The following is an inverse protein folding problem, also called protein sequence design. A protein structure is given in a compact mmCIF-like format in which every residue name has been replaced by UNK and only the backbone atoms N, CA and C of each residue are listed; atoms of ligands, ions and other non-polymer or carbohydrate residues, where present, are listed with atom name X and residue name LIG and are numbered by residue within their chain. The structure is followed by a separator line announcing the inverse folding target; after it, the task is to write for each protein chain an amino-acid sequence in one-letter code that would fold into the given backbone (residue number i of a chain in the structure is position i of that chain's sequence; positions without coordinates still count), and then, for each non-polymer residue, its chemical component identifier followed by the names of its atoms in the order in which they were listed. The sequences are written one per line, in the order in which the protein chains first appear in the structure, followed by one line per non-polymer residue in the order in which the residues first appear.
data_IF_180895377540
#
_entry.id   IF_180895377540
#
_cell.length_a   1.000
_cell.length_b   1.000
_cell.length_c   1.000
_cell.angle_alpha   90.00
_cell.angle_beta   90.00
_cell.angle_gamma   90.00
#
_symmetry.space_group_name_H-M   'P 1'
#
loop_
_entity.id
_entity.type
_entity.pdbx_description
1 polymer ?
#
# COMPACT_ATOMS: atom_id res chain seq x y z
N UNK A 1 -13.37 11.50 6.88
CA UNK A 1 -13.58 10.45 5.94
C UNK A 1 -14.48 9.27 7.10
N UNK A 2 -15.32 8.90 6.92
CA UNK A 2 -16.36 7.49 7.65
C UNK A 2 -15.56 6.61 6.70
N UNK A 3 -15.35 5.58 7.43
CA UNK A 3 -14.20 4.55 7.48
C UNK A 3 -15.72 3.92 6.17
N UNK A 4 -16.76 3.53 6.81
CA UNK A 4 -17.59 2.78 6.11
C UNK A 4 -17.93 3.28 4.51
N UNK A 5 -17.96 4.68 4.43
CA UNK A 5 -18.24 5.57 2.84
C UNK A 5 -17.18 5.27 2.47
N UNK A 6 -15.42 5.17 3.01
CA UNK A 6 -14.21 4.86 2.33
C UNK A 6 -14.22 3.64 1.35
N UNK A 7 -14.53 2.44 2.59
CA UNK A 7 -14.73 1.12 2.32
C UNK A 7 -15.68 0.57 1.12
N UNK A 8 -17.04 1.70 0.87
CA UNK A 8 -17.82 1.25 0.00
C UNK A 8 -17.36 1.80 -1.32
N UNK A 9 -16.96 3.13 -1.89
CA UNK A 9 -16.44 3.89 -2.68
C UNK A 9 -15.37 2.71 -2.77
N UNK A 10 -14.02 2.76 -2.61
CA UNK A 10 -12.72 1.82 -2.71
C UNK A 10 -13.14 0.25 -3.43
N UNK A 11 -14.09 -0.06 -2.83
CA UNK A 11 -14.91 -1.65 -3.09
C UNK A 11 -14.99 -1.53 -4.60
N UNK A 12 -15.78 -0.54 -4.60
CA UNK A 12 -16.57 -0.65 -6.42
C UNK A 12 -15.57 -0.05 -6.86
N UNK A 13 -14.33 0.58 -6.65
CA UNK A 13 -12.96 1.16 -7.76
C UNK A 13 -11.98 -0.01 -8.02
N UNK A 14 -12.33 -1.01 -6.79
CA UNK A 14 -11.66 -2.54 -7.39
C UNK A 14 -11.99 -3.64 -7.72
N UNK A 15 -13.44 -3.81 -7.91
CA UNK A 15 -14.38 -5.09 -8.18
C UNK A 15 -13.58 -5.81 -9.73
N UNK A 16 -12.78 -4.62 -10.69
CA UNK A 16 -12.29 -5.44 -11.57
C UNK A 16 -10.86 -6.04 -11.29
N UNK A 17 -10.06 -5.70 -10.08
CA UNK A 17 -9.24 -6.18 -9.59
C UNK A 17 -8.81 -6.90 -8.42
N UNK A 18 -10.34 -7.04 -7.88
CA UNK A 18 -10.25 -8.18 -6.85
C UNK A 18 -11.62 -8.48 -7.14
N UNK A 19 -12.37 -9.11 -7.82
CA UNK A 19 -13.48 -9.85 -8.52
C UNK A 19 -14.35 -10.21 -7.10
N UNK A 20 -14.06 -11.35 -6.06
CA UNK A 20 -14.52 -11.66 -4.96
C UNK A 20 -15.12 -10.92 -3.88
N UNK A 21 -16.00 -10.87 -3.61
CA UNK A 21 -16.44 -9.58 -2.92
C UNK A 21 -15.92 -9.54 -1.30
N UNK A 22 -16.00 -10.69 -0.99
CA UNK A 22 -15.35 -10.96 0.98
C UNK A 22 -13.52 -10.92 0.83
N UNK A 23 -13.08 -11.27 -0.68
CA UNK A 23 -11.85 -10.83 -0.48
C UNK A 23 -11.44 -9.12 -0.61
N UNK A 24 -12.50 -8.79 -1.39
CA UNK A 24 -12.15 -7.29 -1.69
C UNK A 24 -12.12 -6.43 -0.70
N UNK A 25 -13.44 -7.05 0.48
CA UNK A 25 -13.90 -6.00 1.41
C UNK A 25 -12.14 -6.42 2.63
N UNK A 26 -12.03 -8.09 2.63
CA UNK A 26 -10.84 -8.17 3.71
C UNK A 26 -9.54 -7.35 3.36
N UNK A 27 -9.17 -7.00 2.41
CA UNK A 27 -7.94 -6.79 1.69
C UNK A 27 -8.37 -5.05 2.16
N UNK A 28 -9.20 -4.31 1.87
CA UNK A 28 -9.61 -3.02 2.35
C UNK A 28 -9.55 -2.37 3.66
N UNK A 29 -10.28 -3.56 4.47
CA UNK A 29 -10.40 -3.38 5.85
C UNK A 29 -9.37 -3.41 6.40
N UNK A 30 -7.73 -4.52 5.88
CA UNK A 30 -6.73 -4.70 6.43
C UNK A 30 -5.71 -3.66 5.71
N UNK A 31 -6.15 -3.15 4.71
CA UNK A 31 -5.24 -1.87 4.21
C UNK A 31 -5.49 -0.72 5.25
N UNK A 32 -7.20 -0.49 5.70
CA UNK A 32 -7.35 0.63 6.52
C UNK A 32 -6.57 0.70 7.53
N UNK A 33 -6.69 -0.93 8.17
CA UNK A 33 -6.29 -0.54 9.59
C UNK A 33 -4.77 -0.83 9.82
N UNK A 34 -4.10 -1.55 8.92
CA UNK A 34 -2.80 -1.66 8.81
C UNK A 34 -1.78 0.34 8.24
N UNK A 35 -2.75 1.14 7.57
CA UNK A 35 -2.01 1.71 7.20
C UNK A 35 -2.33 3.35 8.44
N UNK A 36 -3.57 2.76 9.06
CA UNK A 36 -3.96 3.84 10.04
C UNK A 36 -3.22 3.48 11.20
N UNK A 37 -2.98 2.33 11.49
CA UNK A 37 -1.80 1.85 12.67
C UNK A 37 -0.32 2.53 12.40
N UNK A 38 -0.02 2.33 10.89
CA UNK A 38 1.05 3.19 10.68
C UNK A 38 0.95 4.22 10.70
N UNK A 39 -0.09 4.93 10.97
CA UNK A 39 -0.16 6.39 10.60
C UNK A 39 -0.06 6.93 9.04
N UNK A 40 -0.49 6.17 8.20
CA UNK A 40 -0.55 6.91 6.71
C UNK A 40 -1.76 6.48 6.42
N UNK A 41 -2.22 7.09 5.26
CA UNK A 41 -2.89 7.40 4.72
C UNK A 41 -3.04 6.22 4.21
N UNK A 42 -4.73 5.26 4.23
CA UNK A 42 -4.55 4.31 3.30
C UNK A 42 -5.10 4.20 1.92
N UNK A 43 -5.31 5.48 1.11
CA UNK A 43 -5.19 5.88 -0.10
C UNK A 43 -3.49 5.81 -0.61
N UNK A 44 -2.94 6.13 0.16
CA UNK A 44 -1.36 5.89 -0.16
C UNK A 44 -0.97 4.88 -0.41
N UNK A 45 -1.26 4.15 0.82
CA UNK A 45 -1.06 2.61 0.78
C UNK A 45 -1.39 2.59 -0.54
N UNK A 46 -2.59 1.60 -0.96
CA UNK A 46 -3.37 1.52 -2.12
C UNK A 46 -3.03 2.00 -2.91
N UNK A 47 -2.15 3.18 -3.17
CA UNK A 47 -1.62 3.77 -4.61
C UNK A 47 -0.59 3.17 -4.92
N UNK A 48 0.31 2.81 -3.50
CA UNK A 48 1.12 2.23 -3.45
C UNK A 48 1.12 0.45 -3.74
N UNK A 49 0.41 0.00 -3.44
CA UNK A 49 -0.02 -1.36 -3.57
C UNK A 49 -0.23 -1.92 -4.91
N UNK A 50 -0.77 -0.74 -5.93
CA UNK A 50 -0.99 -0.68 -7.11
C UNK A 50 0.07 -0.77 -8.20
N UNK A 51 1.09 0.23 -7.98
CA UNK A 51 2.17 0.25 -8.26
C UNK A 51 3.27 -1.02 -8.05
N UNK A 52 2.91 -1.48 -6.97
CA UNK A 52 4.37 -2.77 -6.88
C UNK A 52 3.55 -3.76 -7.40
N UNK A 53 2.24 -4.19 -7.12
CA UNK A 53 1.85 -5.72 -7.37
C UNK A 53 0.59 -5.63 -8.48
N UNK A 54 0.24 -4.60 -8.94
CA UNK A 54 -1.25 -4.45 -9.37
C UNK A 54 -2.55 -5.50 -8.89
N UNK A 55 -2.03 -5.38 -7.27
CA UNK A 55 -3.03 -5.15 -6.33
C UNK A 55 -2.72 -7.40 -6.61
N UNK A 56 -1.89 -8.14 -6.91
CA UNK A 56 -1.79 -9.70 -6.95
C UNK A 56 -1.14 -9.85 -6.19
N UNK A 57 -1.54 -10.98 -5.26
CA UNK A 57 -1.22 -11.50 -3.98
C UNK A 57 -0.12 -12.02 -3.54
N UNK A 58 -0.01 -12.75 -4.93
CA UNK A 58 1.45 -13.69 -5.17
C UNK A 58 2.53 -13.09 -5.77
N UNK A 59 2.32 -11.84 -6.11
CA UNK A 59 3.69 -10.82 -7.18
C UNK A 59 4.97 -11.43 -6.25
N UNK A 60 6.11 -11.39 -7.21
CA UNK A 60 7.23 -11.89 -7.25
C UNK A 60 7.86 -10.82 -8.11
N UNK A 61 9.05 -9.96 -7.41
CA UNK A 61 9.89 -9.45 -8.66
C UNK A 61 11.12 -10.25 -9.08
N UNK A 62 11.74 -10.07 -9.67
CA UNK A 62 13.10 -10.52 -10.42
C UNK A 62 14.10 -10.47 -9.06
N UNK A 63 14.11 -9.18 -8.39
CA UNK A 63 14.89 -9.47 -6.71
C UNK A 63 14.18 -10.14 -5.18
N UNK A 64 13.15 -10.59 -5.85
CA UNK A 64 12.43 -11.44 -5.07
C UNK A 64 11.48 -10.80 -3.62
N UNK A 65 11.27 -9.77 -3.95
CA UNK A 65 10.26 -9.07 -2.95
C UNK A 65 8.73 -9.68 -3.53
N UNK A 66 8.06 -9.59 -2.67
CA UNK A 66 7.11 -10.49 -2.85
C UNK A 66 5.76 -10.20 -2.07
N UNK A 67 4.72 -9.91 -2.41
CA UNK A 67 3.15 -10.24 -2.43
C UNK A 67 2.78 -8.68 -2.73
N UNK A 68 1.61 -7.84 -1.88
CA UNK A 68 1.29 -6.84 -2.23
C UNK A 68 1.82 -5.41 -2.53
N UNK A 69 2.79 -5.08 -1.03
CA UNK A 69 3.30 -4.27 -1.06
C UNK A 69 5.05 -4.68 -1.59
N UNK A 70 5.42 -5.97 -2.02
CA UNK A 70 6.42 -6.23 -2.31
C UNK A 70 7.60 -6.16 -1.57
N UNK A 71 7.16 -6.86 -0.19
CA UNK A 71 8.36 -7.02 0.71
C UNK A 71 9.45 -7.27 0.76
N UNK A 72 10.70 -7.06 0.72
CA UNK A 72 12.21 -8.04 1.09
C UNK A 72 12.27 -8.88 2.02
N UNK A 73 12.48 -10.42 1.51
CA UNK A 73 12.67 -11.43 2.12
C UNK A 73 13.43 -10.88 3.47
N UNK A 74 14.74 -9.85 3.65
CA UNK A 74 15.51 -9.65 4.54
C UNK A 74 14.88 -8.80 5.74
N UNK A 75 13.57 -8.58 5.26
CA UNK A 75 12.77 -7.72 6.46
C UNK A 75 11.79 -8.11 7.80
N UNK A 76 12.19 -10.03 7.13
CA UNK A 76 11.64 -11.18 8.48
C UNK A 76 12.58 -10.89 9.72
N UNK A 77 13.87 -10.88 9.06
CA UNK A 77 14.97 -10.96 10.02
C UNK A 77 14.95 -9.86 10.83
N UNK A 78 14.81 -8.21 10.42
CA UNK A 78 14.86 -6.85 10.75
C UNK A 78 13.76 -6.61 11.81
N UNK A 79 12.49 -7.04 11.29
CA UNK A 79 11.29 -6.45 12.72
C UNK A 79 10.34 -7.66 12.21
N UNK A 80 10.32 -8.69 12.07
CA UNK A 80 9.68 -9.84 12.38
C UNK A 80 9.71 -11.25 12.63
N UNK A 81 9.31 -12.22 12.88
CA UNK A 81 9.39 -13.87 12.90
C UNK A 81 10.11 -14.81 12.19
N UNK A 82 10.57 -15.46 12.06
CA UNK A 82 11.32 -16.70 11.23
C UNK A 82 10.47 -16.86 10.33
N UNK A 83 9.40 -17.59 11.07
CA UNK A 83 8.09 -18.19 10.17
C UNK A 83 6.90 -17.22 9.51
N UNK A 84 7.28 -16.25 9.70
CA UNK A 84 6.31 -15.14 8.82
C UNK A 84 5.93 -15.65 7.24
N UNK A 85 4.61 -15.37 7.03
CA UNK A 85 5.08 -16.17 5.42
C UNK A 85 4.21 -14.33 4.72
N UNK A 86 5.07 -13.99 3.57
CA UNK A 86 5.20 -12.62 3.29
C UNK A 86 3.85 -12.47 1.98
N UNK A 87 3.06 -13.37 1.71
CA UNK A 87 2.11 -13.86 1.08
C UNK A 87 1.07 -13.77 1.57
N UNK A 88 0.87 -13.38 2.82
CA UNK A 88 -0.50 -13.60 3.55
C UNK A 88 -0.55 -11.86 3.59
N UNK A 89 -1.72 -11.77 3.91
CA UNK A 89 -2.29 -10.27 3.20
C UNK A 89 -2.03 -9.37 4.62
N UNK A 90 -2.59 -9.91 5.53
CA UNK A 90 -2.58 -8.89 7.21
C UNK A 90 -0.91 -9.04 7.47
N UNK A 91 -0.22 -10.03 7.10
CA UNK A 91 1.21 -9.89 7.70
C UNK A 91 1.52 -9.10 6.16
N UNK A 92 1.81 -9.06 4.69
CA UNK A 92 2.01 -8.35 4.09
C UNK A 92 2.08 -6.60 3.78
N UNK A 93 0.62 -6.48 4.73
CA UNK A 93 0.57 -5.14 5.03
C UNK A 93 1.02 -4.54 5.74
N UNK A 94 1.04 -4.94 6.53
CA UNK A 94 2.01 -4.54 8.26
C UNK A 94 3.23 -4.65 7.66
N UNK A 95 3.73 -5.37 7.15
CA UNK A 95 5.28 -5.48 7.11
C UNK A 95 5.84 -3.76 6.09
N UNK A 96 5.02 -4.22 5.19
CA UNK A 96 5.22 -2.64 4.06
C UNK A 96 4.92 -1.70 4.67
N UNK A 97 3.47 -1.43 5.59
CA UNK A 97 3.06 -0.20 6.67
C UNK A 97 4.08 -0.11 7.24
N UNK A 98 5.12 -0.81 7.98
CA UNK A 98 5.83 -0.85 9.07
C UNK A 98 7.25 0.16 8.26
N UNK A 99 7.62 -0.35 7.52
CA UNK A 99 8.39 -0.16 6.50
C UNK A 99 8.80 1.23 6.03
N UNK A 100 7.57 1.67 5.39
CA UNK A 100 7.16 2.87 4.53
C UNK A 100 7.31 3.95 5.74
N UNK A 101 6.67 3.71 6.75
CA UNK A 101 6.52 4.39 8.46
C UNK A 101 8.02 5.04 8.79
N UNK A 102 8.69 3.76 9.25
CA UNK A 102 10.27 3.90 9.25
C UNK A 102 10.89 4.65 8.27
N UNK A 103 11.24 4.64 7.09
CA UNK A 103 11.60 5.50 6.08
C UNK A 103 10.93 7.27 6.19
N UNK A 104 9.92 6.98 6.39
CA UNK A 104 9.19 8.76 6.65
C UNK A 104 9.49 9.47 7.86
N UNK A 105 10.16 8.42 8.65
CA UNK A 105 10.79 9.45 10.19
C UNK A 105 11.92 9.08 10.08
N UNK A 106 12.62 8.41 9.55
CA UNK A 106 14.09 8.89 8.92
C UNK A 106 13.92 9.98 8.16
N UNK A 107 13.63 10.33 7.04
CA UNK A 107 13.26 11.34 5.91
C UNK A 107 12.39 12.31 6.30
N UNK A 108 12.19 12.85 8.56
CA UNK A 108 11.43 13.53 8.67
C UNK A 108 9.97 13.77 7.81
N UNK A 109 9.23 12.89 7.80
CA UNK A 109 7.59 13.12 7.24
C UNK A 109 8.57 13.82 5.64
N UNK A 110 8.98 13.68 5.23
CA UNK A 110 9.65 13.53 3.57
C UNK A 110 8.89 12.29 2.81
N UNK A 111 7.96 12.47 2.01
CA UNK A 111 7.38 11.18 1.76
C UNK A 111 7.83 11.03 0.57
N UNK A 112 8.23 11.79 -0.42
CA UNK A 112 8.98 11.76 -1.89
C UNK A 112 10.15 10.76 -1.53
N UNK A 113 10.84 11.10 -0.13
CA UNK A 113 11.89 10.86 -0.39
C UNK A 113 11.92 9.64 0.47
N UNK A 114 10.85 9.43 0.95
CA UNK A 114 10.65 7.75 1.83
C UNK A 114 10.10 6.68 0.70
N UNK A 115 9.38 7.32 0.09
CA UNK A 115 9.22 6.38 -1.50
C UNK A 115 10.08 6.22 -2.32
N UNK A 116 11.13 7.16 -2.33
CA UNK A 116 12.60 6.94 -2.93
C UNK A 116 13.49 5.72 -2.11
N UNK A 117 13.23 5.52 -1.26
CA UNK A 117 13.89 4.28 0.23
C UNK A 117 13.24 3.09 0.09
N UNK A 118 11.83 2.92 -0.01
CA UNK A 118 11.13 1.61 -0.34
C UNK A 118 11.27 1.36 -1.14
N UNK A 119 11.79 2.00 -2.43
CA UNK A 119 11.71 1.14 -3.67
C UNK A 119 13.78 1.05 -3.74
N UNK A 120 14.51 1.75 -3.05
CA UNK A 120 15.30 1.46 -3.36
C UNK A 120 16.22 2.50 -4.18
N UNK A 121 15.56 3.61 -5.19
CA UNK A 121 15.99 4.33 -6.10
C UNK A 121 15.82 5.83 -5.40
N UNK A 122 16.65 6.18 -4.06
CA UNK A 122 16.35 7.08 -3.45
C UNK A 122 17.07 8.36 -4.12
N UNK A 123 16.90 9.26 -4.58
CA UNK A 123 16.92 10.38 -5.11
C UNK A 123 16.91 10.38 -6.58
N UNK A 124 15.78 9.56 -7.33
CA UNK A 124 15.19 9.56 -8.32
C UNK A 124 13.67 9.54 -8.52
N UNK A 125 13.39 10.58 -9.34
CA UNK A 125 12.11 11.26 -9.04
C UNK A 125 10.80 10.01 -9.95
N UNK A 126 11.12 9.46 -10.45
CA UNK A 126 10.04 8.16 -11.05
C UNK A 126 9.43 7.23 -10.08
N UNK A 127 10.04 6.85 -9.25
CA UNK A 127 9.06 5.75 -8.66
C UNK A 127 8.00 6.52 -7.63
N UNK A 128 8.54 7.83 -6.86
CA UNK A 128 7.81 8.83 -6.23
C UNK A 128 6.75 9.37 -6.83
N UNK A 129 7.09 9.93 -7.67
CA UNK A 129 5.66 10.59 -9.12
C UNK A 129 4.81 9.33 -9.42
N UNK A 130 5.04 8.14 -9.61
CA UNK A 130 4.34 6.68 -10.19
C UNK A 130 3.20 6.55 -8.78
N UNK A 131 3.85 6.42 -7.58
CA UNK A 131 2.93 6.55 -6.75
C UNK A 131 1.94 7.24 -6.33
N UNK A 132 2.88 8.76 -6.52
CA UNK A 132 1.58 9.68 -6.06
C UNK A 132 0.73 10.20 -7.11
N UNK A 133 1.13 9.76 -8.43
CA UNK A 133 -0.16 9.93 -9.47
C UNK A 133 -1.24 8.76 -9.53
N UNK A 134 -0.91 7.66 -8.79
CA UNK A 134 -1.81 6.78 -8.37
C UNK A 134 -2.64 6.84 -7.45
N UNK A 135 -1.90 7.17 -6.40
CA UNK A 135 -2.57 7.93 -5.13
C UNK A 135 -4.16 8.78 -5.51
N UNK A 136 -2.93 10.20 -6.15
CA UNK A 136 -4.21 11.38 -6.58
C UNK A 136 -5.30 11.06 -7.49
N UNK A 137 -4.58 10.27 -8.61
CA UNK A 137 -5.96 10.18 -10.01
C UNK A 137 -6.45 9.39 -9.87
N UNK A 138 -5.84 8.14 -9.43
CA UNK A 138 -7.31 6.84 -9.13
C UNK A 138 -7.87 6.35 -7.85
N UNK A 139 -7.07 6.91 -6.71
CA UNK A 139 -7.44 6.54 -5.27
C UNK A 139 -7.44 7.16 -4.61
N UNK A 140 -7.51 8.64 -4.19
CA UNK A 140 -7.78 9.88 -3.89
C UNK A 140 -9.24 9.54 -3.86
N UNK A 141 -9.26 10.02 -2.19
CA UNK A 141 -10.75 9.87 -2.09
C UNK A 141 -11.67 11.24 -1.73
N UNK A 142 -12.82 11.76 -2.60
CA UNK A 142 -13.10 12.92 -1.94
C UNK A 142 -14.79 12.89 -2.20
N UNK A 143 -15.59 13.55 -0.94
CA UNK A 143 -16.83 13.72 -1.39
C UNK A 143 -17.52 14.57 -2.39
N UNK A 144 -16.69 15.79 -2.28
CA UNK A 144 -16.84 16.74 -3.54
C UNK A 144 -16.57 16.32 -5.43
N UNK A 145 -15.16 14.63 -5.16
CA UNK A 145 -15.44 14.70 -6.33
C UNK A 145 -16.57 13.21 -6.69
N UNK A 146 -16.84 12.87 -5.54
CA UNK A 146 -18.13 12.06 -6.12
C UNK A 146 -19.53 12.81 -6.13
N UNK A 147 -19.67 14.09 -5.55
CA UNK A 147 -20.57 14.95 -6.15
C UNK A 147 -20.94 15.43 -7.63
N UNK A 148 -19.62 15.52 -8.19
CA UNK A 148 -19.31 15.68 -9.25
C UNK A 148 -19.63 14.87 -10.49
N UNK A 149 -19.70 13.54 -10.12
CA UNK A 149 -19.96 11.96 -11.18
C UNK A 149 -21.64 12.15 -11.07
#
# INVERSE_FOLDING_TARGET
MDAIDWLAEMSRRLEKRIPDREARFEFLRSVHYEATRAGLDPQLVRGLIQVESGFKKYAVSTAGARGFMQVMPFWIKVVGLSDDNLFHLRTNLRYGCTILRHYLDIERGDLFRALGRYNGSLGQAEYPNIVRMAWQNQWSYSKSKLALR
#
